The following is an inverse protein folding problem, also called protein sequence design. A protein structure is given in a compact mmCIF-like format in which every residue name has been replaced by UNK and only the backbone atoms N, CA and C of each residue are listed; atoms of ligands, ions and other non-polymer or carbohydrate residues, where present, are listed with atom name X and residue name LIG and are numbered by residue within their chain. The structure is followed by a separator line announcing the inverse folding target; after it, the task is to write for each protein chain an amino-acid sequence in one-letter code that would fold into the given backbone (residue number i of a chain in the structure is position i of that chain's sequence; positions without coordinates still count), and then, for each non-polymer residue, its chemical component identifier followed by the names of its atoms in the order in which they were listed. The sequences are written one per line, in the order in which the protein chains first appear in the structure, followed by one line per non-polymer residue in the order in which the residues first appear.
data_IF_897271456604
#
_entry.id   IF_897271456604
#
_cell.length_a   1.000
_cell.length_b   1.000
_cell.length_c   1.000
_cell.angle_alpha   90.00
_cell.angle_beta   90.00
_cell.angle_gamma   90.00
#
_symmetry.space_group_name_H-M   'P 1'
#
loop_
_entity.id
_entity.type
_entity.pdbx_description
1 polymer ?
#
# COMPACT_ATOMS: atom_id res chain seq x y z
N UNK A 1 16.57 12.14 9.90
CA UNK A 1 15.01 11.78 10.12
C UNK A 1 15.24 10.15 10.17
N UNK A 2 14.32 9.32 11.04
CA UNK A 2 13.96 7.75 9.99
C UNK A 2 13.08 8.24 9.18
N UNK A 3 13.45 7.66 8.20
CA UNK A 3 12.46 7.44 6.88
C UNK A 3 11.45 7.14 7.29
N UNK A 4 10.74 8.81 6.85
CA UNK A 4 8.86 8.77 6.93
C UNK A 4 8.40 7.40 5.41
N UNK A 5 9.29 7.01 5.15
CA UNK A 5 8.77 6.07 4.21
C UNK A 5 7.91 4.82 5.14
N UNK A 6 8.27 4.82 6.10
CA UNK A 6 7.99 2.92 6.43
C UNK A 6 6.52 3.59 7.54
N UNK A 7 5.95 4.43 6.92
CA UNK A 7 4.38 4.43 7.87
C UNK A 7 3.34 3.77 7.00
N UNK A 8 3.63 2.11 7.52
CA UNK A 8 2.66 1.73 6.66
C UNK A 8 1.19 1.81 7.31
N UNK A 9 0.35 1.48 6.88
CA UNK A 9 -1.06 1.52 7.13
C UNK A 9 -1.40 0.48 8.01
N UNK A 10 -1.83 0.68 9.15
CA UNK A 10 -2.26 -0.62 10.26
C UNK A 10 -2.84 -1.53 9.74
N UNK A 11 -3.79 -1.17 8.66
CA UNK A 11 -5.17 -2.01 8.23
C UNK A 11 -4.20 -2.84 6.80
N UNK A 12 -3.98 -3.84 7.31
CA UNK A 12 -3.21 -5.23 5.72
C UNK A 12 -5.07 -5.85 5.67
N UNK A 13 -5.46 -5.81 4.82
CA UNK A 13 -6.47 -6.73 4.35
C UNK A 13 -6.47 -7.94 3.89
N UNK A 14 -6.79 -8.82 4.66
CA UNK A 14 -6.36 -10.48 3.95
C UNK A 14 -7.64 -11.45 4.15
N UNK A 15 -7.86 -12.36 4.03
CA UNK A 15 -9.00 -13.42 3.80
C UNK A 15 -7.99 -14.97 4.00
N UNK A 16 -8.58 -15.42 5.50
CA UNK A 16 -8.62 -16.89 5.63
C UNK A 16 -6.61 -16.79 6.31
N UNK A 17 -6.17 -15.72 6.60
CA UNK A 17 -5.24 -16.04 7.53
C UNK A 17 -5.47 -16.70 8.87
N UNK A 18 -4.53 -17.59 9.41
CA UNK A 18 -4.41 -18.55 10.53
C UNK A 18 -5.18 -16.95 11.55
N UNK A 19 -5.10 -16.27 12.11
CA UNK A 19 -5.39 -15.38 12.99
C UNK A 19 -6.86 -14.97 12.46
N UNK A 20 -7.27 -14.66 11.63
CA UNK A 20 -8.56 -15.05 11.14
C UNK A 20 -9.47 -16.11 11.53
N UNK A 21 -9.00 -17.17 10.83
CA UNK A 21 -9.47 -18.82 10.87
C UNK A 21 -9.88 -19.24 12.68
N UNK A 22 -8.49 -18.58 12.92
CA UNK A 22 -8.54 -19.32 15.00
C UNK A 22 -9.71 -18.26 15.79
N UNK A 23 -10.28 -17.59 14.63
CA UNK A 23 -10.88 -16.10 15.59
C UNK A 23 -12.49 -16.96 15.55
N UNK A 24 -13.08 -18.12 14.43
CA UNK A 24 -14.43 -18.20 13.81
C UNK A 24 -14.96 -19.41 14.85
N UNK A 25 -14.41 -19.81 15.41
CA UNK A 25 -15.41 -20.51 17.23
C UNK A 25 -15.70 -19.61 17.68
N UNK A 26 -14.70 -18.43 18.07
CA UNK A 26 -15.76 -17.55 18.88
C UNK A 26 -16.92 -16.51 18.26
N UNK A 27 -16.26 -16.43 17.17
CA UNK A 27 -17.22 -15.15 16.30
C UNK A 27 -17.08 -15.66 15.02
N UNK A 28 -18.47 -16.84 14.53
CA UNK A 28 -18.85 -17.11 13.40
C UNK A 28 -18.94 -16.01 12.14
N UNK A 29 -19.30 -14.74 12.99
CA UNK A 29 -20.03 -13.85 11.77
C UNK A 29 -18.74 -13.09 11.14
N UNK A 30 -17.52 -13.70 11.54
CA UNK A 30 -16.40 -13.40 10.27
C UNK A 30 -15.88 -13.62 9.47
N UNK A 31 -16.56 -15.28 9.32
CA UNK A 31 -16.44 -15.92 7.86
C UNK A 31 -16.23 -15.20 7.00
N UNK A 32 -15.86 -15.06 6.06
CA UNK A 32 -15.79 -14.04 4.43
C UNK A 32 -16.56 -15.39 3.45
N UNK A 33 -17.69 -15.36 2.97
CA UNK A 33 -17.57 -15.59 1.95
C UNK A 33 -17.03 -14.58 0.96
N UNK A 34 -16.07 -15.61 -0.13
CA UNK A 34 -15.21 -15.13 -0.96
C UNK A 34 -15.59 -14.75 -1.88
N UNK A 35 -16.62 -15.53 -2.81
CA UNK A 35 -17.22 -14.85 -3.61
C UNK A 35 -18.14 -13.59 -3.61
N UNK A 36 -18.99 -13.91 -2.22
CA UNK A 36 -19.89 -12.00 -2.10
C UNK A 36 -18.75 -11.28 -1.86
N UNK A 37 -17.54 -11.61 -1.36
CA UNK A 37 -16.68 -10.36 -0.96
C UNK A 37 -16.02 -9.52 -2.04
N UNK A 38 -15.83 -10.79 -3.43
CA UNK A 38 -15.25 -10.06 -4.43
C UNK A 38 -16.57 -9.67 -5.56
N UNK A 39 -17.51 -9.60 -5.03
CA UNK A 39 -18.83 -9.35 -5.73
C UNK A 39 -18.63 -7.81 -5.26
N UNK A 40 -18.82 -7.83 -4.24
CA UNK A 40 -18.73 -6.41 -3.42
C UNK A 40 -18.03 -5.22 -3.52
N UNK A 41 -16.34 -5.77 -3.91
CA UNK A 41 -15.18 -5.38 -4.28
C UNK A 41 -15.86 -5.18 -5.88
N UNK A 42 -15.97 -5.62 -6.76
CA UNK A 42 -16.79 -5.25 -8.30
C UNK A 42 -17.61 -4.27 -8.13
N UNK A 43 -18.94 -4.58 -7.20
CA UNK A 43 -20.02 -3.34 -7.16
C UNK A 43 -19.44 -1.67 -6.41
N UNK A 44 -18.56 -2.16 -5.67
CA UNK A 44 -18.01 -0.59 -5.18
C UNK A 44 -17.21 0.00 -6.06
N UNK A 45 -16.09 -0.51 -7.01
CA UNK A 45 -15.93 -0.18 -8.07
C UNK A 45 -16.58 0.28 -9.27
N UNK A 46 -18.26 0.26 -9.13
CA UNK A 46 -19.01 -0.19 -10.38
C UNK A 46 -18.49 -0.68 -11.56
N UNK A 47 -17.87 -1.89 -11.66
CA UNK A 47 -17.40 -2.93 -12.71
C UNK A 47 -16.06 -2.68 -13.39
N UNK A 48 -15.44 -1.12 -12.71
CA UNK A 48 -14.19 -0.63 -13.30
C UNK A 48 -13.35 -1.42 -12.54
N UNK A 49 -12.93 -2.90 -12.95
CA UNK A 49 -12.18 -3.29 -12.09
C UNK A 49 -11.12 -4.77 -12.65
N UNK A 50 -10.25 -5.07 -12.73
CA UNK A 50 -9.48 -6.42 -13.05
C UNK A 50 -9.75 -7.74 -11.76
N UNK A 51 -10.95 -8.61 -12.44
CA UNK A 51 -11.35 -9.42 -11.78
C UNK A 51 -10.33 -10.43 -11.38
N UNK A 52 -9.21 -10.53 -12.24
CA UNK A 52 -8.34 -11.25 -11.69
C UNK A 52 -7.46 -11.49 -10.88
N UNK A 53 -7.28 -9.93 -10.44
CA UNK A 53 -6.51 -9.56 -9.48
C UNK A 53 -7.26 -9.61 -8.28
N UNK A 54 -8.42 -8.86 -7.85
CA UNK A 54 -9.71 -9.71 -7.19
C UNK A 54 -9.59 -10.95 -6.32
N UNK A 55 -9.74 -12.07 -7.40
CA UNK A 55 -9.11 -13.36 -7.36
C UNK A 55 -8.27 -13.45 -6.71
N UNK A 56 -6.31 -12.98 -6.98
CA UNK A 56 -5.86 -13.10 -6.26
C UNK A 56 -5.56 -12.61 -5.05
N UNK A 57 -6.29 -11.34 -5.18
CA UNK A 57 -6.17 -11.05 -3.44
C UNK A 57 -7.14 -11.70 -2.57
N UNK A 58 -8.22 -12.09 -3.39
CA UNK A 58 -8.75 -12.94 -2.20
C UNK A 58 -8.41 -14.72 -1.57
N UNK A 59 -7.46 -14.93 -2.63
CA UNK A 59 -7.25 -16.39 -2.31
C UNK A 59 -5.99 -16.62 -1.81
N UNK A 60 -5.18 -15.12 -2.01
CA UNK A 60 -3.36 -15.23 -1.50
C UNK A 60 -3.48 -14.48 -0.31
N UNK A 61 -4.23 -13.71 0.00
CA UNK A 61 -4.09 -12.60 1.07
C UNK A 61 -3.94 -13.73 2.21
N UNK A 62 -4.41 -14.24 2.96
CA UNK A 62 -4.02 -15.23 4.24
C UNK A 62 -3.09 -15.43 4.25
N UNK A 63 -2.30 -16.11 2.91
CA UNK A 63 -0.50 -16.42 3.31
C UNK A 63 0.35 -15.65 3.03
N UNK A 64 -0.01 -14.56 2.65
CA UNK A 64 0.66 -12.57 3.03
C UNK A 64 0.46 -12.73 4.23
N UNK A 65 -0.62 -12.27 4.90
CA UNK A 65 -0.86 -12.24 6.24
C UNK A 65 -0.15 -12.76 7.13
N UNK A 66 -0.09 -14.30 7.51
CA UNK A 66 0.90 -15.51 7.65
C UNK A 66 2.34 -15.31 7.84
N UNK A 67 2.92 -14.83 6.45
CA UNK A 67 4.34 -14.49 6.21
C UNK A 67 4.61 -13.22 7.19
N UNK A 68 3.71 -12.66 6.55
CA UNK A 68 4.15 -10.71 7.70
C UNK A 68 4.29 -11.01 8.72
N UNK A 69 3.61 -11.85 9.32
CA UNK A 69 3.10 -12.16 10.92
C UNK A 69 4.31 -13.30 11.31
N UNK A 70 5.35 -13.91 10.56
CA UNK A 70 6.61 -14.61 11.33
C UNK A 70 7.38 -13.20 10.98
N UNK A 71 7.49 -12.64 10.12
CA UNK A 71 8.50 -11.55 9.99
C UNK A 71 8.49 -10.57 11.28
N UNK A 72 6.92 -10.14 11.65
CA UNK A 72 6.69 -9.03 11.98
C UNK A 72 6.76 -9.20 13.89
N UNK A 73 7.32 -10.55 14.20
CA UNK A 73 6.85 -11.41 15.55
C UNK A 73 8.24 -11.75 16.21
N UNK A 74 9.19 -11.78 14.78
CA UNK A 74 10.49 -12.70 15.40
C UNK A 74 11.10 -12.05 16.79
N UNK A 75 11.25 -11.17 16.65
CA UNK A 75 11.84 -10.69 17.72
C UNK A 75 10.83 -9.98 19.12
N UNK A 76 9.90 -10.50 18.85
CA UNK A 76 8.85 -9.97 19.72
C UNK A 76 8.71 -8.60 20.37
N UNK A 77 8.59 -7.63 19.04
CA UNK A 77 8.74 -6.04 19.13
C UNK A 77 7.12 -5.52 18.77
N UNK A 78 6.23 -6.49 17.83
CA UNK A 78 5.33 -6.37 17.19
C UNK A 78 4.30 -7.71 17.54
N UNK A 79 3.09 -7.48 17.36
CA UNK A 79 2.45 -8.62 17.22
C UNK A 79 1.39 -8.43 16.31
N UNK A 80 1.04 -9.22 15.61
CA UNK A 80 0.08 -9.05 14.60
C UNK A 80 -1.16 -9.23 15.46
N UNK A 81 -2.43 -8.37 14.53
CA UNK A 81 -4.12 -9.05 15.39
C UNK A 81 -4.73 -8.88 14.02
N UNK A 82 -5.47 -9.26 14.72
CA UNK A 82 -6.91 -9.58 13.67
C UNK A 82 -7.91 -8.51 14.38
N UNK A 83 -8.46 -7.23 13.48
CA UNK A 83 -9.01 -7.01 14.02
C UNK A 83 -10.25 -7.45 13.10
N UNK A 84 -11.18 -8.23 13.56
CA UNK A 84 -12.76 -8.51 13.63
C UNK A 84 -13.56 -7.55 13.63
N UNK A 85 -13.83 -6.67 12.90
CA UNK A 85 -14.95 -5.73 12.64
C UNK A 85 -15.84 -6.01 11.22
N UNK A 86 -16.58 -6.48 11.97
CA UNK A 86 -18.14 -6.54 10.83
C UNK A 86 -19.25 -5.43 11.29
N UNK A 87 -19.75 -4.62 10.72
CA UNK A 87 -20.26 -3.56 10.83
C UNK A 87 -21.04 -2.38 9.61
N UNK A 88 -22.45 -2.87 9.62
CA UNK A 88 -23.43 -2.22 8.62
C UNK A 88 -23.68 -0.91 9.53
N UNK A 89 -22.79 -0.31 10.60
CA UNK A 89 -23.41 0.67 11.17
C UNK A 89 -22.43 1.73 10.34
N UNK A 90 -23.03 2.90 10.19
CA UNK A 90 -22.25 4.12 9.54
C UNK A 90 -22.13 3.98 8.16
N UNK A 91 -22.28 2.98 7.74
CA UNK A 91 -22.07 2.28 5.75
C UNK A 91 -23.37 2.39 5.30
N UNK A 92 -23.21 3.26 4.12
CA UNK A 92 -24.70 3.12 3.04
C UNK A 92 -25.05 1.47 3.05
N UNK A 93 -26.84 1.49 3.41
CA UNK A 93 -27.05 -0.28 2.71
C UNK A 93 -26.37 -0.80 1.50
N UNK A 94 -25.50 -0.52 1.31
CA UNK A 94 -25.32 -0.70 -0.49
C UNK A 94 -23.84 -1.93 0.19
N UNK A 95 -23.01 -1.37 0.81
CA UNK A 95 -21.62 -1.59 1.28
C UNK A 95 -21.60 -2.78 2.34
N UNK A 96 -20.76 -4.12 2.42
CA UNK A 96 -20.64 -4.47 3.67
C UNK A 96 -19.25 -4.58 4.05
N UNK A 97 -19.49 -4.25 5.28
CA UNK A 97 -17.92 -4.69 6.05
C UNK A 97 -17.49 -5.81 6.53
N UNK A 98 -16.79 -6.18 5.81
CA UNK A 98 -15.90 -7.82 5.81
C UNK A 98 -14.88 -7.61 6.70
N UNK A 99 -14.48 -8.59 7.68
CA UNK A 99 -13.89 -8.55 8.68
C UNK A 99 -12.29 -8.83 8.14
N UNK A 100 -11.49 -8.07 7.28
CA UNK A 100 -10.40 -8.76 6.81
C UNK A 100 -9.49 -7.75 7.03
N UNK A 101 -9.21 -7.14 8.06
CA UNK A 101 -8.20 -6.49 8.88
C UNK A 101 -7.23 -6.99 9.96
N UNK A 102 -6.37 -6.40 9.82
CA UNK A 102 -4.88 -6.95 10.34
C UNK A 102 -4.12 -5.51 11.18
N UNK A 103 -3.40 -5.76 11.75
CA UNK A 103 -2.67 -4.68 12.46
C UNK A 103 -1.45 -5.48 13.30
N UNK A 104 0.10 -4.95 12.89
CA UNK A 104 0.90 -4.99 13.81
C UNK A 104 1.14 -3.97 15.17
N UNK A 105 0.65 -4.32 15.90
CA UNK A 105 0.87 -3.72 17.36
C UNK A 105 1.91 -3.67 18.06
N UNK A 106 2.58 -2.62 18.85
CA UNK A 106 3.86 -2.64 19.18
C UNK A 106 3.44 -3.29 20.67
N UNK A 107 4.12 -4.51 21.03
CA UNK A 107 4.64 -5.00 22.27
C UNK A 107 4.93 -3.95 23.44
N UNK A 108 4.57 -4.43 24.85
CA UNK A 108 5.78 -3.79 25.74
C UNK A 108 7.66 -3.22 25.02
N UNK A 109 7.48 -4.18 25.27
CA UNK A 109 8.83 -4.47 24.58
C UNK A 109 9.54 -3.45 23.03
N UNK A 110 8.46 -3.65 22.21
CA UNK A 110 8.72 -2.38 21.37
C UNK A 110 7.68 -1.13 21.55
N UNK A 111 7.44 -0.55 22.67
CA UNK A 111 7.27 0.83 23.05
C UNK A 111 8.55 1.14 24.00
N UNK A 112 9.20 -0.09 24.03
CA UNK A 112 10.73 0.93 24.63
C UNK A 112 11.33 1.62 23.60
N UNK A 113 11.47 1.82 22.08
CA UNK A 113 11.63 2.23 21.06
C UNK A 113 10.49 3.11 20.48
N UNK A 114 10.20 4.25 20.76
CA UNK A 114 9.79 5.07 20.25
C UNK A 114 9.77 5.27 18.61
N UNK A 115 11.30 5.58 17.81
CA UNK A 115 10.92 5.23 16.93
C UNK A 115 10.57 4.25 15.75
N UNK A 116 11.09 2.53 16.61
CA UNK A 116 10.55 1.50 15.92
C UNK A 116 8.92 1.73 15.37
N UNK A 117 8.59 0.91 14.89
CA UNK A 117 7.48 0.42 13.71
C UNK A 117 7.53 -0.98 12.90
N UNK A 118 6.03 -0.95 12.23
CA UNK A 118 5.92 -2.27 11.26
C UNK A 118 7.31 -1.59 10.18
N UNK A 119 7.11 -0.66 9.95
CA UNK A 119 7.93 -0.18 8.67
C UNK A 119 9.44 -0.85 8.59
N UNK A 120 9.58 -0.14 9.97
CA UNK A 120 11.07 -0.34 10.51
C UNK A 120 11.77 -1.66 10.78
N UNK A 121 10.67 -2.53 11.23
CA UNK A 121 10.83 -4.00 11.16
C UNK A 121 11.20 -4.83 10.07
N UNK A 122 10.40 -4.31 9.30
CA UNK A 122 10.06 -5.25 7.52
C UNK A 122 11.84 -4.47 7.24
N UNK A 123 12.13 -3.23 7.24
CA UNK A 123 13.31 -3.12 6.58
C UNK A 123 15.03 -3.62 7.21
N UNK A 124 14.66 -3.61 8.48
CA UNK A 124 16.00 -4.46 9.37
C UNK A 124 15.31 -6.31 8.51
N UNK A 125 14.42 -6.50 8.59
CA UNK A 125 14.53 -7.81 8.03
C UNK A 125 14.56 -8.25 6.85
N UNK A 126 14.42 -6.94 6.02
CA UNK A 126 15.14 -6.79 4.43
C UNK A 126 16.31 -7.03 4.37
N UNK A 127 17.55 -6.14 5.48
CA UNK A 127 18.71 -5.94 5.39
C UNK A 127 19.27 -7.19 6.12
N UNK A 128 18.76 -7.58 6.71
CA UNK A 128 19.22 -9.04 7.60
C UNK A 128 19.65 -10.01 6.15
N UNK A 129 18.77 -9.85 4.91
CA UNK A 129 18.34 -10.86 3.63
C UNK A 129 19.29 -10.26 2.60
N UNK A 130 19.95 -9.19 2.73
CA UNK A 130 21.02 -8.44 2.15
C UNK A 130 20.43 -7.33 1.52
N UNK A 131 19.34 -6.86 1.46
CA UNK A 131 19.06 -5.78 1.06
C UNK A 131 19.48 -4.55 0.55
N UNK A 132 20.05 -3.73 0.24
CA UNK A 132 20.37 -2.17 0.32
C UNK A 132 19.63 -1.26 0.41
N UNK A 133 19.53 -0.10 1.56
CA UNK A 133 18.77 1.12 1.09
C UNK A 133 19.45 2.18 0.84
N UNK A 134 18.99 3.16 0.00
CA UNK A 134 19.61 3.98 -0.57
C UNK A 134 18.63 5.50 -0.35
N UNK A 135 18.92 6.16 0.85
CA UNK A 135 17.79 7.26 1.40
C UNK A 135 18.09 8.63 0.69
N UNK A 136 17.32 9.47 0.62
CA UNK A 136 17.59 10.57 0.03
C UNK A 136 18.02 10.52 -2.20
N UNK A 137 17.32 9.61 -2.13
CA UNK A 137 17.66 9.22 -3.44
C UNK A 137 16.32 9.34 -4.51
N UNK A 138 16.16 9.89 -5.28
CA UNK A 138 15.07 10.64 -5.90
C UNK A 138 15.06 9.61 -7.49
N UNK A 139 14.34 9.09 -7.69
CA UNK A 139 14.02 8.81 -8.89
C UNK A 139 14.10 9.34 -10.42
N UNK A 140 14.43 9.35 -11.20
CA UNK A 140 14.75 10.39 -12.45
C UNK A 140 14.43 9.80 -13.48
N UNK A 141 14.04 8.45 -13.52
CA UNK A 141 14.02 7.38 -15.04
C UNK A 141 14.18 6.21 -14.87
N UNK A 142 13.31 5.14 -15.68
CA UNK A 142 13.69 4.03 -16.20
C UNK A 142 14.69 4.14 -17.43
N UNK A 143 15.80 3.12 -17.59
CA UNK A 143 16.98 3.00 -18.68
C UNK A 143 16.53 1.73 -19.21
N UNK A 144 15.98 1.63 -20.31
CA UNK A 144 15.73 0.39 -21.30
C UNK A 144 16.85 -0.27 -21.75
N UNK A 145 16.98 -1.09 -22.66
CA UNK A 145 17.61 -1.94 -23.57
C UNK A 145 17.06 -1.66 -24.59
N UNK A 146 17.97 -2.47 -25.77
CA UNK A 146 17.68 -2.34 -27.58
C UNK A 146 16.13 -3.10 -27.40
N UNK A 147 16.01 -4.22 -26.33
CA UNK A 147 14.45 -4.91 -26.72
C UNK A 147 13.43 -4.16 -25.92
N UNK A 148 13.75 -2.55 -25.49
CA UNK A 148 12.48 -2.34 -24.48
C UNK A 148 12.30 -2.63 -23.19
N UNK A 149 13.18 -3.70 -22.94
CA UNK A 149 13.17 -4.13 -21.47
C UNK A 149 13.73 -3.29 -19.90
N UNK A 150 13.25 -2.84 -19.14
CA UNK A 150 14.11 -2.02 -18.42
C UNK A 150 14.78 -2.79 -17.42
N UNK A 151 15.83 -2.47 -17.41
CA UNK A 151 17.30 -2.97 -16.89
C UNK A 151 17.67 -1.97 -16.15
N UNK A 152 17.38 -1.17 -15.83
CA UNK A 152 18.03 0.02 -14.63
C UNK A 152 17.32 1.11 -14.29
N UNK A 153 17.77 2.25 -13.39
CA UNK A 153 17.34 3.29 -13.47
C UNK A 153 18.35 4.25 -13.01
N UNK A 154 18.07 5.75 -13.42
CA UNK A 154 19.06 6.72 -13.07
C UNK A 154 18.35 7.56 -11.90
N UNK A 155 18.77 7.81 -10.65
CA UNK A 155 18.58 8.29 -9.83
C UNK A 155 19.38 9.65 -9.62
N UNK A 156 18.76 10.59 -8.73
CA UNK A 156 19.83 11.22 -8.17
C UNK A 156 19.47 11.53 -6.46
N UNK A 157 20.79 11.80 -6.26
CA UNK A 157 20.72 12.64 -4.35
C UNK A 157 20.61 13.54 -4.43
N UNK A 158 19.71 13.70 -3.30
CA UNK A 158 18.77 14.47 -3.11
C UNK A 158 19.79 15.65 -2.20
N UNK A 159 20.87 15.82 -1.81
CA UNK A 159 21.42 16.53 -0.92
C UNK A 159 22.64 17.06 -1.75
N UNK A 160 23.18 16.95 -2.93
CA UNK A 160 24.16 17.05 -3.47
C UNK A 160 24.08 17.07 -5.10
N UNK A 161 23.30 16.28 -5.39
CA UNK A 161 22.23 16.55 -6.85
C UNK A 161 23.41 15.45 -8.15
N UNK A 162 23.93 14.78 -7.44
CA UNK A 162 24.99 14.34 -8.58
C UNK A 162 23.82 13.13 -8.90
N UNK A 163 24.10 12.58 -10.60
CA UNK A 163 23.55 11.45 -10.73
C UNK A 163 23.83 10.27 -10.20
N UNK A 164 23.39 9.12 -10.08
CA UNK A 164 23.62 7.77 -9.97
C UNK A 164 22.72 6.74 -10.78
N UNK A 165 23.61 5.73 -11.51
CA UNK A 165 23.10 4.83 -12.13
C UNK A 165 22.84 3.50 -11.75
N UNK A 166 21.73 2.65 -11.24
CA UNK A 166 21.79 1.59 -10.80
C UNK A 166 21.45 0.77 -11.63
N UNK A 167 22.30 -0.41 -12.03
CA UNK A 167 21.65 -1.59 -12.72
C UNK A 167 20.32 -2.20 -12.35
N UNK A 168 19.69 -3.00 -12.85
CA UNK A 168 18.81 -3.86 -12.09
C UNK A 168 18.44 -4.95 -13.72
N UNK A 169 19.71 -5.93 -13.59
CA UNK A 169 18.78 -6.75 -14.74
C UNK A 169 17.54 -7.95 -14.88
N UNK A 170 17.33 -8.21 -13.71
CA UNK A 170 16.42 -8.51 -12.91
C UNK A 170 14.87 -7.81 -13.17
N UNK A 171 15.42 -6.57 -13.04
CA UNK A 171 13.87 -5.64 -13.57
C UNK A 171 13.44 -4.94 -12.43
N UNK A 172 12.76 -3.56 -12.65
CA UNK A 172 12.55 -3.14 -11.35
C UNK A 172 11.20 -2.69 -10.45
N UNK A 173 10.79 -2.92 -9.58
CA UNK A 173 9.65 -2.80 -8.94
C UNK A 173 9.31 -1.27 -8.67
N UNK A 174 8.06 -0.76 -8.86
CA UNK A 174 7.95 0.49 -8.65
C UNK A 174 7.08 0.19 -7.44
N UNK A 175 7.40 1.10 -6.51
CA UNK A 175 6.20 0.90 -5.19
C UNK A 175 6.39 2.61 -4.03
N UNK A 176 6.42 3.58 -5.78
CA UNK A 176 6.76 5.12 -5.32
C UNK A 176 5.16 5.81 -4.89
N UNK A 177 4.15 4.87 -4.73
CA UNK A 177 3.45 5.43 -4.01
C UNK A 177 2.42 6.32 -5.21
N UNK A 178 1.10 7.23 -5.00
CA UNK A 178 0.27 7.99 -6.37
C UNK A 178 0.91 8.97 -6.60
N UNK A 179 -0.22 9.73 -6.88
CA UNK A 179 -0.29 10.97 -7.13
C UNK A 179 -0.73 12.35 -6.48
N UNK A 180 -1.30 12.15 -5.33
CA UNK A 180 -1.84 12.86 -4.77
C UNK A 180 -1.83 14.44 -4.54
N UNK A 181 -0.50 14.61 -4.40
CA UNK A 181 -0.04 15.77 -4.24
C UNK A 181 0.46 16.74 -5.91
N UNK A 182 0.45 16.09 -6.62
CA UNK A 182 0.76 16.51 -7.83
C UNK A 182 -1.27 16.95 -8.78
N UNK A 183 -0.91 18.01 -8.58
CA UNK A 183 -2.28 18.97 -9.42
C UNK A 183 -2.69 18.78 -10.14
N UNK A 184 -1.58 18.96 -11.55
CA UNK A 184 -1.37 18.31 -12.82
C UNK A 184 -2.36 17.29 -12.72
N UNK A 185 -1.56 16.20 -12.73
CA UNK A 185 -2.15 14.80 -12.30
C UNK A 185 -3.60 14.77 -12.06
N UNK A 186 -3.66 15.15 -10.89
CA UNK A 186 -5.37 15.43 -10.10
C UNK A 186 -6.20 16.11 -11.08
N UNK A 187 -5.67 17.28 -11.63
CA UNK A 187 -6.83 17.31 -12.61
C UNK A 187 -7.24 17.11 -13.72
N UNK A 188 -6.20 16.19 -14.67
CA UNK A 188 -6.04 15.28 -15.59
C UNK A 188 -6.79 14.41 -15.68
N UNK A 189 -6.72 13.34 -14.38
CA UNK A 189 -7.14 11.89 -13.91
C UNK A 189 -8.19 12.44 -13.28
N UNK A 190 -8.68 13.13 -12.77
CA UNK A 190 -9.98 12.95 -11.75
C UNK A 190 -10.87 14.46 -11.80
N UNK A 191 -11.17 15.04 -12.97
CA UNK A 191 -11.99 16.56 -12.79
C UNK A 191 -12.95 16.67 -12.28
N UNK A 192 -13.40 15.54 -11.71
CA UNK A 192 -14.55 15.98 -10.23
C UNK A 192 -14.15 16.33 -9.31
N UNK A 193 -12.99 16.14 -8.69
CA UNK A 193 -12.32 16.52 -7.72
C UNK A 193 -11.96 18.10 -7.52
N UNK A 194 -12.07 18.89 -8.99
CA UNK A 194 -11.88 20.35 -9.22
C UNK A 194 -12.97 20.99 -8.22
N UNK A 195 -14.08 20.34 -8.16
CA UNK A 195 -15.68 20.69 -7.99
C UNK A 195 -15.97 20.80 -6.22
N UNK A 196 -14.79 19.34 -5.62
CA UNK A 196 -15.24 19.08 -4.21
C UNK A 196 -14.63 19.68 -3.31
N UNK A 197 -13.77 20.23 -3.42
CA UNK A 197 -12.34 21.15 -2.81
C UNK A 197 -12.16 19.99 -2.00
N UNK A 198 -11.40 18.45 -2.46
CA UNK A 198 -11.18 17.90 -1.72
C UNK A 198 -9.63 18.33 -0.98
N UNK A 199 -9.63 18.13 -0.04
CA UNK A 199 -8.49 18.74 0.51
C UNK A 199 -7.33 16.87 0.76
N UNK A 200 -6.29 17.23 -0.31
CA UNK A 200 -5.59 15.76 -0.49
C UNK A 200 -4.64 16.25 0.91
N UNK A 201 -4.52 15.41 1.29
CA UNK A 201 -3.89 14.75 2.82
C UNK A 201 -2.20 15.23 2.51
N UNK A 202 -2.37 16.65 2.68
CA UNK A 202 -0.86 17.42 3.01
C UNK A 202 -0.25 16.68 4.16
N UNK A 203 -1.16 16.06 4.81
CA UNK A 203 -0.47 15.76 6.06
C UNK A 203 0.39 14.72 6.37
N UNK A 204 1.32 15.05 6.44
CA UNK A 204 2.72 14.37 7.36
C UNK A 204 2.78 13.07 7.46
N UNK A 205 1.80 12.24 7.45
CA UNK A 205 2.07 10.65 7.92
C UNK A 205 2.12 9.66 6.86
N UNK A 206 2.17 10.10 5.89
CA UNK A 206 3.14 9.22 4.60
C UNK A 206 3.27 10.16 3.29
N UNK A 207 4.86 10.28 3.12
CA UNK A 207 5.34 10.10 1.79
C UNK A 207 4.54 11.60 1.07
N UNK A 208 5.07 12.42 0.01
CA UNK A 208 4.87 13.35 -0.68
C UNK A 208 4.44 12.22 -2.30
N UNK A 209 2.92 11.66 -2.73
CA UNK A 209 2.86 11.36 -3.57
C UNK A 209 2.13 11.98 -5.18
N UNK A 210 3.45 12.28 -5.69
CA UNK A 210 3.95 13.58 -6.65
C UNK A 210 3.95 12.76 -8.14
N UNK A 211 3.68 11.43 -7.79
CA UNK A 211 3.76 10.86 -9.14
C UNK A 211 4.83 10.52 -10.14
N UNK A 212 5.87 9.88 -9.63
CA UNK A 212 7.69 10.35 -10.26
C UNK A 212 7.41 8.98 -10.85
N UNK A 213 6.97 8.01 -9.96
CA UNK A 213 7.11 6.80 -10.59
C UNK A 213 6.26 6.38 -12.02
N UNK A 214 5.16 6.55 -12.04
CA UNK A 214 3.87 6.34 -12.78
C UNK A 214 4.36 7.62 -13.45
N UNK A 215 4.72 8.45 -13.73
CA UNK A 215 5.55 9.28 -14.89
C UNK A 215 6.74 8.44 -15.54
N UNK A 216 7.84 7.74 -14.63
CA UNK A 216 8.96 7.16 -15.19
C UNK A 216 8.64 5.67 -15.75
N UNK A 217 7.57 5.52 -15.47
CA UNK A 217 6.63 4.14 -16.10
C UNK A 217 6.19 4.37 -17.53
N UNK A 218 5.39 5.71 -17.59
CA UNK A 218 4.76 6.07 -18.78
C UNK A 218 5.94 6.30 -19.97
N UNK A 219 6.97 6.88 -19.27
CA UNK A 219 7.92 7.61 -20.64
C UNK A 219 8.54 6.20 -20.94
N UNK A 220 8.75 4.76 -20.16
CA UNK A 220 9.33 3.57 -20.93
C UNK A 220 7.86 2.81 -21.66
N UNK A 221 6.56 2.78 -21.97
CA UNK A 221 5.68 2.59 -22.62
C UNK A 221 4.72 2.30 -21.65
N UNK A 222 5.15 2.61 -20.22
CA UNK A 222 3.76 1.93 -19.04
C UNK A 222 2.63 3.10 -19.51
N UNK A 223 1.27 2.20 -18.91
CA UNK A 223 -0.25 3.26 -19.33
C UNK A 223 -0.79 2.94 -17.68
N UNK A 224 -1.48 3.84 -17.48
CA UNK A 224 -2.61 4.16 -16.53
C UNK A 224 -3.80 3.17 -17.02
N UNK A 225 -4.61 3.31 -15.57
CA UNK A 225 -5.87 2.91 -15.44
C UNK A 225 -6.62 4.12 -16.70
N UNK A 226 -7.36 3.63 -17.58
CA UNK A 226 -8.51 4.57 -18.47
C UNK A 226 -9.07 5.34 -17.58
N UNK A 227 -9.17 4.99 -16.43
CA UNK A 227 -10.40 5.62 -15.19
C UNK A 227 -9.38 6.00 -13.95
N UNK A 228 -9.60 7.33 -13.65
CA UNK A 228 -9.02 7.93 -12.43
C UNK A 228 -9.69 7.50 -11.15
N UNK A 229 -9.05 6.56 -10.48
CA UNK A 229 -9.20 5.94 -8.92
C UNK A 229 -9.88 6.99 -8.49
N UNK A 230 -10.89 6.78 -7.52
CA UNK A 230 -11.99 7.48 -6.21
C UNK A 230 -10.93 7.71 -5.57
N UNK A 231 -11.06 9.22 -4.89
CA UNK A 231 -10.18 9.46 -3.52
C UNK A 231 -10.86 8.46 -2.75
N UNK A 232 -10.16 8.10 -1.57
CA UNK A 232 -10.78 7.22 -0.16
C UNK A 232 -10.77 8.66 0.67
N UNK A 233 -12.04 9.01 1.63
CA UNK A 233 -11.88 9.81 2.19
C UNK A 233 -11.83 9.47 3.64
N UNK A 234 -11.01 10.06 4.44
CA UNK A 234 -11.07 10.33 5.95
C UNK A 234 -12.22 11.14 6.22
N UNK A 235 -13.01 10.52 6.78
CA UNK A 235 -14.18 10.97 7.85
C UNK A 235 -13.82 13.04 8.10
N UNK A 236 -13.93 13.74 7.56
CA UNK A 236 -13.82 14.89 7.80
C UNK A 236 -14.71 15.71 7.43
N UNK A 237 -15.52 16.27 8.38
CA UNK A 237 -16.46 16.95 8.10
C UNK A 237 -15.78 18.39 7.99
N UNK A 238 -15.62 19.20 6.63
CA UNK A 238 -15.19 20.08 6.32
C UNK A 238 -16.43 21.60 6.46
N UNK A 239 -16.06 22.68 7.05
CA UNK A 239 -16.84 23.57 7.21
C UNK A 239 -16.47 24.61 6.24
#
# INVERSE_FOLDING_TARGET
RTPGVMSPRQDIGGIDSKLQLASFDEFPQFKIDKMEAMEDIVRYANGFIDYDLVKVWANESGALIDWLTEIVERDGRLVMQFEGSVGTEGQGARDKAWATGHSPNKTDKGKEDKNFNFGVSLKEYAEEKGAEFRWSTELIKLEQDENNRVVGIIARDVNDRHYIRINAPKGVILATGGYGNNLEMMKARQPWNQKMRISIARNGTGGNPTGDGIKAAMWVGGQMDPIGAACMFNRAAVK
#
